data_IF_297744094575
#
_entry.id   IF_297744094575
#
_cell.length_a   1.000
_cell.length_b   1.000
_cell.length_c   1.000
_cell.angle_alpha   90.00
_cell.angle_beta   90.00
_cell.angle_gamma   90.00
#
_symmetry.space_group_name_H-M   'P 1'
#
loop_
_entity.id
_entity.type
_entity.pdbx_description
1 polymer ?
#
# COMPACT_ATOMS: atom_id res chain seq x y z
N UNK A 1 -3.04 12.43 -4.24
CA UNK A 1 -2.18 12.05 -4.41
C UNK A 1 -0.43 12.89 -3.82
N UNK A 2 0.42 12.50 -3.79
CA UNK A 2 1.75 12.96 -3.39
C UNK A 2 2.58 12.29 -4.56
N UNK A 3 2.58 11.22 -5.00
CA UNK A 3 3.39 11.47 -6.83
C UNK A 3 2.50 10.54 -6.98
N UNK A 4 2.05 10.63 -8.82
CA UNK A 4 2.19 10.05 -10.17
C UNK A 4 2.68 8.93 -10.20
N UNK A 5 1.85 8.45 -10.57
CA UNK A 5 1.71 6.97 -11.55
C UNK A 5 1.41 5.56 -11.74
N UNK A 6 1.72 4.90 -12.88
CA UNK A 6 0.59 4.43 -13.86
C UNK A 6 0.75 2.45 -13.90
N UNK A 7 1.89 2.25 -13.35
CA UNK A 7 1.71 0.86 -12.95
C UNK A 7 1.18 0.31 -11.77
N UNK A 8 1.07 0.96 -10.66
CA UNK A 8 1.05 0.29 -9.47
C UNK A 8 0.72 2.09 -8.42
N UNK A 9 0.22 1.82 -7.88
CA UNK A 9 -0.14 2.56 -6.72
C UNK A 9 0.00 2.39 -4.86
N UNK A 10 1.13 2.56 -4.31
CA UNK A 10 0.90 2.43 -2.90
C UNK A 10 0.16 3.79 -2.24
N UNK A 11 -0.81 3.04 -1.54
CA UNK A 11 -1.97 3.75 -1.14
C UNK A 11 -1.21 3.58 0.77
N UNK A 12 -1.26 5.06 1.26
CA UNK A 12 -0.77 5.06 2.65
C UNK A 12 -1.73 5.48 3.62
N UNK A 13 -1.55 4.93 4.68
CA UNK A 13 -2.43 5.71 6.11
C UNK A 13 -1.45 5.93 7.03
N UNK A 14 -0.84 7.27 7.70
CA UNK A 14 -0.25 6.82 8.80
C UNK A 14 1.01 7.52 8.65
N UNK A 15 1.78 6.78 9.88
CA UNK A 15 3.48 6.75 9.95
C UNK A 15 4.00 6.40 8.86
N UNK A 16 4.03 5.20 7.91
CA UNK A 16 4.88 4.79 6.82
C UNK A 16 4.58 5.64 5.74
N UNK A 17 4.45 6.83 5.75
CA UNK A 17 4.58 7.34 4.53
C UNK A 17 5.93 7.65 3.87
N UNK A 18 6.79 7.77 4.79
CA UNK A 18 8.36 8.38 4.18
C UNK A 18 9.10 7.08 3.28
N UNK A 19 8.10 5.82 3.70
CA UNK A 19 8.61 4.33 3.53
C UNK A 19 8.03 3.98 2.19
N UNK A 20 6.97 4.59 2.30
CA UNK A 20 5.96 4.59 1.02
C UNK A 20 6.90 5.13 -0.19
N UNK A 21 6.94 6.60 0.15
CA UNK A 21 7.74 7.64 -0.97
C UNK A 21 8.80 6.95 -1.35
N UNK A 22 10.16 6.54 -0.18
CA UNK A 22 11.17 6.20 -0.38
C UNK A 22 10.98 4.30 -1.60
N UNK A 23 10.15 3.58 -1.02
CA UNK A 23 9.53 2.40 -2.04
C UNK A 23 9.62 2.91 -3.81
N UNK A 24 8.53 4.48 -3.80
CA UNK A 24 8.23 4.27 -5.02
C UNK A 24 9.71 5.24 -5.63
N UNK A 25 10.76 5.39 -5.08
CA UNK A 25 11.96 5.86 -5.87
C UNK A 25 12.54 4.50 -6.16
N UNK A 26 12.83 3.22 -4.94
CA UNK A 26 13.47 2.30 -5.35
C UNK A 26 12.77 1.74 -6.74
N UNK A 27 11.16 1.59 -6.59
CA UNK A 27 10.13 0.98 -7.79
C UNK A 27 11.10 2.07 -8.96
N UNK A 28 11.10 3.61 -8.75
CA UNK A 28 11.42 3.95 -9.82
C UNK A 28 12.67 3.90 -10.67
N UNK A 29 13.76 3.55 -10.07
CA UNK A 29 15.31 3.18 -10.35
C UNK A 29 15.16 1.94 -10.99
N UNK A 30 14.39 1.25 -10.75
CA UNK A 30 14.14 -0.24 -11.50
C UNK A 30 12.83 -0.24 -12.91
N UNK A 31 12.06 0.99 -13.45
CA UNK A 31 11.71 1.51 -14.66
C UNK A 31 10.53 0.95 -14.03
N UNK A 32 9.93 0.86 -12.74
CA UNK A 32 8.18 0.91 -12.47
C UNK A 32 7.73 1.95 -11.91
N UNK A 33 6.41 2.59 -12.64
CA UNK A 33 5.95 4.07 -12.33
C UNK A 33 4.89 3.87 -11.40
N UNK A 34 5.95 4.02 -10.12
CA UNK A 34 4.54 3.49 -9.15
C UNK A 34 4.09 4.93 -8.35
N UNK A 35 3.00 5.08 -8.05
CA UNK A 35 1.90 6.13 -7.65
C UNK A 35 2.23 6.46 -6.11
N UNK A 36 1.82 7.03 -5.63
CA UNK A 36 2.03 7.14 -4.23
C UNK A 36 0.64 8.25 -3.47
N UNK A 37 -0.34 7.40 -2.50
CA UNK A 37 -1.44 8.35 -2.37
C UNK A 37 -1.25 8.14 -0.55
N UNK A 38 -1.18 9.43 -0.05
CA UNK A 38 -1.42 9.34 1.20
C UNK A 38 -3.17 9.34 1.74
N UNK A 39 -3.93 8.82 2.95
CA UNK A 39 -5.10 8.34 3.04
C UNK A 39 -5.43 8.91 4.55
N UNK A 40 -5.11 9.66 4.77
CA UNK A 40 -5.12 10.40 6.28
C UNK A 40 -6.29 9.63 7.03
N UNK A 41 -7.70 9.60 6.10
CA UNK A 41 -8.58 9.24 6.89
C UNK A 41 -8.76 7.73 6.39
N UNK A 42 -8.84 6.84 7.47
CA UNK A 42 -9.85 5.36 7.07
C UNK A 42 -11.62 5.35 7.31
N UNK A 43 -11.45 6.14 7.80
CA UNK A 43 -12.95 7.01 7.99
C UNK A 43 -13.40 8.23 8.22
N UNK A 44 -14.11 8.98 7.20
CA UNK A 44 -14.74 8.39 5.79
C UNK A 44 -14.18 7.80 5.25
N UNK A 45 -13.47 6.80 4.33
CA UNK A 45 -12.52 6.33 3.09
C UNK A 45 -13.11 6.92 2.07
N UNK A 46 -12.19 7.60 1.48
CA UNK A 46 -12.45 8.00 -0.15
C UNK A 46 -12.53 6.60 -0.90
N UNK A 47 -13.92 6.67 -1.38
CA UNK A 47 -14.16 5.13 -2.25
C UNK A 47 -14.37 5.39 -3.55
N UNK A 48 -14.50 7.12 -3.98
CA UNK A 48 -14.55 7.74 -5.25
C UNK A 48 -12.74 7.34 -5.99
N UNK A 49 -11.56 8.02 -5.02
CA UNK A 49 -10.42 7.86 -5.46
C UNK A 49 -9.85 6.34 -5.66
N UNK A 50 -10.19 5.39 -5.00
CA UNK A 50 -9.98 4.44 -5.07
C UNK A 50 -10.56 3.10 -6.24
N UNK A 51 -11.75 3.46 -6.39
CA UNK A 51 -12.59 3.09 -7.63
C UNK A 51 -11.98 3.15 -8.88
N UNK A 52 -11.73 4.82 -8.60
CA UNK A 52 -10.64 5.46 -9.90
C UNK A 52 -9.44 4.68 -9.68
N UNK A 53 -8.42 4.66 -8.96
CA UNK A 53 -7.10 3.71 -8.79
C UNK A 53 -7.22 2.23 -9.72
N UNK A 54 -8.54 1.46 -8.81
CA UNK A 54 -8.77 0.28 -9.29
C UNK A 54 -8.98 0.28 -10.36
N UNK A 55 -9.57 1.24 -11.10
CA UNK A 55 -9.88 1.12 -12.53
C UNK A 55 -9.04 2.03 -13.34
N UNK A 56 -7.96 2.68 -12.91
CA UNK A 56 -7.11 3.29 -14.10
C UNK A 56 -6.02 2.62 -14.16
N UNK A 57 -5.19 1.89 -12.94
CA UNK A 57 -3.83 1.28 -12.38
C UNK A 57 -3.93 0.03 -12.27
N UNK A 58 -5.38 -0.61 -11.66
CA UNK A 58 -5.34 -1.84 -11.64
C UNK A 58 -4.56 -2.89 -10.46
N UNK A 59 -3.03 -2.23 -10.17
CA UNK A 59 -2.49 -2.88 -8.81
C UNK A 59 -2.41 -1.56 -7.78
N UNK A 60 -2.52 -2.04 -6.66
CA UNK A 60 -3.02 -1.30 -5.14
C UNK A 60 -1.68 -1.74 -4.15
N UNK A 61 -0.93 -1.18 -3.48
CA UNK A 61 -0.46 -2.03 -2.36
C UNK A 61 -0.89 -1.12 -1.37
N UNK A 62 -1.62 -1.49 -0.64
CA UNK A 62 -1.95 -1.01 1.02
C UNK A 62 -0.87 -1.01 2.04
N UNK A 63 -0.59 0.47 2.72
CA UNK A 63 0.78 0.63 3.78
C UNK A 63 0.18 1.22 4.86
N UNK A 64 0.05 0.19 5.87
CA UNK A 64 -0.20 0.75 7.32
C UNK A 64 0.56 0.47 8.29
N UNK A 65 0.68 1.26 9.43
CA UNK A 65 1.19 0.93 10.70
C UNK A 65 -0.09 -0.07 12.04
N UNK A 66 -0.50 -0.49 11.13
CA UNK A 66 -1.79 -1.50 11.89
C UNK A 66 -1.74 -2.90 11.40
N UNK A 67 -2.55 -3.93 12.08
CA UNK A 67 -2.78 -5.01 11.89
C UNK A 67 -3.59 -4.85 9.98
N UNK A 68 -3.13 -6.09 9.55
CA UNK A 68 -3.96 -6.12 8.50
C UNK A 68 -5.47 -6.56 7.97
N UNK A 69 -5.62 -7.28 9.61
CA UNK A 69 -7.33 -7.77 9.37
C UNK A 69 -8.32 -6.53 9.90
N UNK A 70 -8.83 -6.56 9.48
CA UNK A 70 -9.74 -5.18 9.75
C UNK A 70 -9.30 -3.79 9.70
N UNK A 71 -8.02 -3.66 9.12
CA UNK A 71 -7.84 -2.34 9.14
C UNK A 71 -7.88 -1.53 8.01
N UNK A 72 -6.81 -0.21 7.64
CA UNK A 72 -6.85 0.39 6.48
C UNK A 72 -6.87 -1.19 5.13
N UNK A 73 -6.07 -1.30 4.52
CA UNK A 73 -6.11 -2.49 3.89
C UNK A 73 -7.10 -3.40 3.72
N UNK A 74 -7.92 -3.43 4.69
CA UNK A 74 -9.13 -4.52 4.39
C UNK A 74 -10.11 -3.56 4.03
N UNK A 75 -10.27 -2.28 5.06
CA UNK A 75 -11.47 -1.21 3.65
C UNK A 75 -10.94 -0.64 2.51
N UNK A 76 -9.63 -0.66 2.23
CA UNK A 76 -9.60 -0.64 0.53
C UNK A 76 -10.03 -1.36 -0.35
N UNK A 77 -9.69 -2.58 0.61
CA UNK A 77 -10.26 -4.01 -0.27
C UNK A 77 -11.51 -4.52 -0.48
N UNK A 78 -12.45 -4.20 0.52
CA UNK A 78 -14.19 -3.56 0.43
C UNK A 78 -14.59 -3.26 -0.72
N UNK A 79 -14.19 -1.55 -0.39
CA UNK A 79 -14.45 -0.81 -1.50
C UNK A 79 -13.85 -0.99 -2.88
N UNK A 80 -12.69 -1.94 -3.23
CA UNK A 80 -12.36 -2.32 -4.54
C UNK A 80 -13.28 -3.49 -5.23
N UNK A 81 -13.24 -4.21 -4.04
CA UNK A 81 -14.47 -5.77 -4.76
C UNK A 81 -15.64 -4.95 -4.93
N UNK A 82 -16.05 -4.06 -4.52
CA UNK A 82 -17.27 -2.85 -4.38
C UNK A 82 -17.63 -2.19 -5.77
N UNK A 83 -16.46 -2.31 -6.09
CA UNK A 83 -16.25 -0.90 -7.49
C UNK A 83 -15.89 -1.37 -8.62
N UNK A 84 -14.38 -1.54 -8.61
CA UNK A 84 -13.56 -2.39 -9.35
C UNK A 84 -12.61 -3.03 -9.18
N UNK A 85 -12.64 -3.97 -9.02
CA UNK A 85 -11.89 -5.86 -8.66
C UNK A 85 -10.75 -5.41 -9.05
N UNK A 86 -9.50 -4.99 -8.48
CA UNK A 86 -8.32 -4.84 -9.14
C UNK A 86 -7.23 -5.78 -8.01
N UNK A 87 -5.98 -5.80 -8.43
CA UNK A 87 -4.96 -6.56 -7.79
C UNK A 87 -4.19 -6.13 -6.83
N UNK A 88 -4.11 -6.95 -5.65
CA UNK A 88 -4.15 -6.04 -4.36
C UNK A 88 -2.86 -6.24 -3.47
N UNK A 89 -2.00 -5.94 -2.90
CA UNK A 89 -1.06 -6.54 -1.45
C UNK A 89 -1.05 -5.57 -0.30
N UNK A 90 -1.47 -6.02 0.56
CA UNK A 90 -1.55 -5.46 2.22
C UNK A 90 -0.06 -5.58 2.77
N UNK A 91 0.83 -4.54 3.19
CA UNK A 91 1.66 -4.29 3.93
C UNK A 91 1.21 -3.71 5.45
N UNK A 92 1.35 -4.21 6.58
CA UNK A 92 0.23 -4.21 8.02
C UNK A 92 0.96 -4.92 8.63
N UNK A 93 0.74 -5.16 9.98
CA UNK A 93 1.50 -5.90 10.62
C UNK A 93 0.33 -7.39 10.62
N UNK A 94 1.68 -8.55 10.54
CA UNK A 94 0.72 -10.07 10.15
C UNK A 94 0.19 -10.64 11.60
N UNK A 95 -1.04 -10.22 11.93
CA UNK A 95 -1.60 -11.41 12.82
C UNK A 95 -1.20 -11.61 14.15
N UNK A 96 -0.17 -10.49 14.69
CA UNK A 96 0.85 -10.54 15.82
C UNK A 96 0.41 -9.63 16.59
N UNK A 97 1.21 -10.18 17.53
CA UNK A 97 1.30 -8.53 19.17
C UNK A 97 1.77 -7.95 18.83
N UNK A 98 1.69 -6.20 19.09
CA UNK A 98 2.81 -5.20 19.17
C UNK A 98 3.24 -5.54 20.45
N UNK A 99 4.57 -5.08 20.05
CA UNK A 99 5.78 -5.40 21.28
C UNK A 99 6.19 -3.48 21.23
N UNK A 100 7.08 -3.31 22.12
CA UNK A 100 7.89 -2.22 22.71
C UNK A 100 8.83 -1.95 22.28
N UNK A 101 9.45 -1.66 21.25
CA UNK A 101 11.05 -1.54 20.31
C UNK A 101 11.15 -0.07 19.92
N UNK A 102 11.91 0.69 19.37
CA UNK A 102 12.14 1.60 18.46
C UNK A 102 11.18 1.63 17.27
N UNK A 103 10.84 2.53 16.79
CA UNK A 103 9.49 2.66 15.65
C UNK A 103 10.49 1.54 14.10
N UNK A 104 11.65 1.86 14.07
CA UNK A 104 12.33 1.34 12.87
C UNK A 104 12.80 -0.22 13.16
N UNK A 105 13.11 -0.43 14.22
CA UNK A 105 13.48 -1.67 14.64
C UNK A 105 12.00 -2.73 14.40
N UNK A 106 10.59 -1.95 14.90
CA UNK A 106 9.45 -2.71 14.77
C UNK A 106 8.71 -2.62 13.15
N UNK A 107 9.48 -1.45 12.69
CA UNK A 107 9.19 -1.40 10.75
C UNK A 107 10.00 -2.05 10.33
N UNK A 108 11.21 -2.94 10.52
CA UNK A 108 11.65 -3.70 9.88
C UNK A 108 11.48 -4.96 10.13
N UNK A 109 11.79 -5.72 11.29
CA UNK A 109 10.60 -6.76 12.04
C UNK A 109 9.85 -7.02 11.72
N UNK A 110 8.39 -6.21 11.56
CA UNK A 110 7.29 -6.44 10.55
C UNK A 110 7.03 -6.43 9.40
N UNK A 111 8.42 -6.47 8.55
CA UNK A 111 8.58 -5.87 6.94
C UNK A 111 7.35 -4.66 6.54
N UNK A 112 7.34 -3.66 7.28
CA UNK A 112 7.05 -2.15 6.63
C UNK A 112 8.01 -1.30 6.28
N UNK A 113 9.34 -1.88 6.07
CA UNK A 113 10.28 -0.72 5.58
C UNK A 113 9.95 -0.63 3.73
N UNK A 114 10.56 0.73 3.46
CA UNK A 114 10.56 0.95 1.84
C UNK A 114 11.29 -0.32 0.65
N UNK A 115 12.14 -1.60 1.09
CA UNK A 115 12.70 -2.82 0.46
C UNK A 115 10.86 -3.52 0.49
N UNK A 116 10.43 -3.77 1.68
CA UNK A 116 9.19 -4.37 2.07
C UNK A 116 8.13 -4.22 1.05
N UNK A 117 7.96 -2.89 1.27
CA UNK A 117 6.67 -2.29 -0.16
C UNK A 117 7.30 -2.70 -1.31
N UNK A 118 8.09 -2.14 -1.90
CA UNK A 118 8.63 -2.49 -2.94
C UNK A 118 8.26 -3.65 -3.50
N UNK A 119 8.87 -4.84 -2.99
CA UNK A 119 8.51 -5.86 -3.30
C UNK A 119 7.51 -6.64 -3.15
N UNK A 120 6.40 -5.85 -2.42
CA UNK A 120 4.72 -5.99 -2.53
C UNK A 120 4.51 -5.18 -3.91
N UNK A 121 5.22 -4.45 -4.06
CA UNK A 121 4.34 -3.66 -5.60
C UNK A 121 5.17 -4.48 -6.24
N UNK A 122 5.93 -5.86 -6.43
CA UNK A 122 6.68 -5.94 -7.31
C UNK A 122 5.69 -7.61 -7.71
N UNK A 123 5.45 -8.17 -6.68
CA UNK A 123 4.30 -9.56 -6.49
C UNK A 123 3.30 -9.34 -6.66
N UNK A 124 2.44 -7.62 -6.67
CA UNK A 124 0.84 -7.36 -7.20
C UNK A 124 1.32 -7.40 -8.55
N UNK A 125 2.18 -6.62 -9.13
CA UNK A 125 2.62 -6.70 -10.69
C UNK A 125 2.52 -7.43 -11.47
N UNK A 126 3.41 -8.78 -10.96
CA UNK A 126 3.20 -10.09 -11.25
C UNK A 126 1.80 -10.52 -12.03
N UNK A 127 1.55 -10.55 -10.58
CA UNK A 127 -0.01 -10.87 -10.43
C UNK A 127 -0.63 -10.39 -11.70
N UNK A 128 -0.85 -9.37 -11.82
CA UNK A 128 -1.77 -8.40 -12.99
C UNK A 128 -1.10 -8.80 -14.22
N UNK A 129 -0.13 -9.22 -14.34
CA UNK A 129 0.49 -9.81 -15.52
C UNK A 129 -0.06 -11.00 -16.57
N UNK A 130 -0.61 -11.94 -15.56
CA UNK A 130 -1.51 -13.04 -15.86
C UNK A 130 -3.09 -13.10 -16.21
#
# INVERSE_FOLDING_TARGET
>A
WLREGSDVVLMNSGLLLPYALEAADILRREGISAGVINMPTVKPLDTELIAQVARDVGAIVTVENHNILGGFGGAVAEAVVESHPAYMERIGIRDEYSESAPNDDLAEKHQLTAPHIACAARRVLERKRH
#
